data_IF_500843478128
#
_entry.id   IF_500843478128
#
_cell.length_a   1.000
_cell.length_b   1.000
_cell.length_c   1.000
_cell.angle_alpha   90.00
_cell.angle_beta   90.00
_cell.angle_gamma   90.00
#
_symmetry.space_group_name_H-M   'P 1'
#
loop_
_entity.id
_entity.type
_entity.pdbx_description
1 polymer ?
#
# COMPACT_ATOMS: atom_id res chain seq x y z
N UNK A 1 22.61 -26.85 -26.31
CA UNK A 1 23.24 -26.27 -25.10
C UNK A 1 23.25 -25.02 -25.03
N UNK A 2 21.58 -25.13 -23.87
CA UNK A 2 21.24 -24.39 -22.71
C UNK A 2 21.83 -23.10 -22.38
N UNK A 3 20.55 -22.68 -22.84
CA UNK A 3 20.47 -20.96 -22.02
C UNK A 3 20.20 -21.24 -20.60
N UNK A 4 20.39 -20.29 -19.98
CA UNK A 4 20.00 -19.56 -18.63
C UNK A 4 20.01 -18.36 -18.39
N UNK A 5 18.69 -18.23 -18.91
CA UNK A 5 17.81 -16.94 -18.39
C UNK A 5 17.40 -17.18 -16.67
N UNK A 6 18.21 -16.78 -16.01
CA UNK A 6 18.11 -17.32 -15.01
C UNK A 6 18.65 -15.96 -14.04
N UNK A 7 17.84 -14.11 -14.18
CA UNK A 7 18.74 -13.47 -12.94
C UNK A 7 17.27 -12.98 -12.61
N UNK A 8 16.05 -13.61 -12.23
CA UNK A 8 15.17 -12.96 -11.12
C UNK A 8 15.17 -12.32 -10.34
N UNK A 9 14.76 -11.17 -10.25
CA UNK A 9 14.55 -10.69 -8.93
C UNK A 9 15.81 -10.16 -7.88
N UNK A 10 16.63 -9.52 -7.91
CA UNK A 10 16.70 -8.34 -6.95
C UNK A 10 15.72 -7.26 -7.51
N UNK A 11 14.58 -7.54 -6.42
CA UNK A 11 14.07 -6.30 -5.52
C UNK A 11 14.79 -5.79 -4.88
N UNK A 12 15.84 -5.01 -5.25
CA UNK A 12 16.03 -3.96 -4.06
C UNK A 12 15.70 -3.62 -3.19
N UNK A 13 15.53 -4.34 -2.15
CA UNK A 13 15.26 -4.04 -0.85
C UNK A 13 16.02 -2.49 -0.57
N UNK A 14 15.81 -1.55 -0.74
CA UNK A 14 16.24 -0.36 -0.35
C UNK A 14 15.71 -0.40 1.68
N UNK A 15 16.68 -1.46 2.13
CA UNK A 15 17.04 -1.35 3.23
C UNK A 15 17.67 -0.26 3.50
N UNK A 16 17.61 1.14 3.55
CA UNK A 16 17.94 2.17 4.06
C UNK A 16 18.57 1.78 5.51
N UNK A 17 19.97 1.92 6.27
CA UNK A 17 20.38 1.52 6.90
C UNK A 17 19.65 1.92 8.85
N UNK A 18 18.89 1.04 9.08
CA UNK A 18 18.04 0.89 10.27
C UNK A 18 19.52 1.03 11.58
N UNK A 19 19.11 1.69 11.79
CA UNK A 19 19.96 2.70 12.84
C UNK A 19 20.37 1.52 13.88
N UNK A 20 21.46 1.13 13.91
CA UNK A 20 22.35 0.27 14.64
C UNK A 20 21.89 -0.21 16.15
N UNK A 21 20.84 1.20 16.39
CA UNK A 21 20.33 0.83 17.88
C UNK A 21 19.06 -0.09 18.45
N UNK A 22 18.06 -0.29 16.99
CA UNK A 22 16.86 -1.13 16.75
C UNK A 22 16.02 -0.17 17.28
N UNK A 23 16.44 1.06 17.81
CA UNK A 23 14.67 2.23 17.77
C UNK A 23 14.21 3.12 16.56
N UNK A 24 13.62 2.83 16.15
CA UNK A 24 12.66 3.51 15.15
C UNK A 24 12.21 4.82 15.15
N UNK A 25 13.05 5.69 14.52
CA UNK A 25 12.51 7.33 14.80
C UNK A 25 10.98 7.51 14.64
N UNK A 26 10.20 9.08 14.47
CA UNK A 26 9.33 8.90 13.89
C UNK A 26 9.11 9.05 12.39
N UNK A 27 10.12 9.66 11.72
CA UNK A 27 10.56 9.93 10.47
C UNK A 27 10.36 8.04 9.82
N UNK A 28 11.44 7.48 10.57
CA UNK A 28 11.54 6.19 10.02
C UNK A 28 9.96 5.27 10.18
N UNK A 29 9.59 5.74 10.52
CA UNK A 29 8.02 4.95 10.69
C UNK A 29 7.38 5.70 9.55
N UNK A 30 7.01 7.06 9.59
CA UNK A 30 6.54 7.28 8.47
C UNK A 30 7.21 6.99 6.61
N UNK A 31 8.38 6.97 6.70
CA UNK A 31 8.84 5.99 5.81
C UNK A 31 8.71 4.66 5.45
N UNK A 32 8.64 4.06 6.34
CA UNK A 32 8.06 2.21 6.56
C UNK A 32 6.68 2.42 6.42
N UNK A 33 5.84 3.08 6.89
CA UNK A 33 3.74 3.44 6.75
C UNK A 33 3.77 3.37 4.88
N UNK A 34 4.69 4.54 4.48
CA UNK A 34 4.24 4.86 3.38
C UNK A 34 5.15 3.73 2.21
N UNK A 35 5.98 2.70 2.54
CA UNK A 35 6.20 1.69 1.71
C UNK A 35 5.92 0.51 1.65
N UNK A 36 4.48 0.44 3.17
CA UNK A 36 3.97 -1.17 3.49
C UNK A 36 2.82 -0.53 3.11
N UNK A 37 1.88 0.52 2.88
CA UNK A 37 1.17 0.83 2.16
C UNK A 37 0.90 1.13 0.66
N UNK A 38 2.08 1.47 0.18
CA UNK A 38 2.43 1.18 -1.61
C UNK A 38 2.37 -0.39 -2.06
N UNK A 39 2.89 -1.10 -0.89
CA UNK A 39 2.73 -2.71 -1.14
C UNK A 39 1.33 -3.21 -1.03
N UNK A 40 0.75 -2.48 -0.21
CA UNK A 40 -0.53 -3.00 0.23
C UNK A 40 -1.58 -2.77 -0.90
N UNK A 41 -1.63 -1.69 -1.47
CA UNK A 41 -1.94 -1.20 -2.51
C UNK A 41 -2.01 -2.37 -3.69
N UNK A 42 -0.89 -2.69 -4.05
CA UNK A 42 -0.15 -3.84 -5.05
C UNK A 42 -1.39 -4.75 -4.82
N UNK A 43 -1.20 -4.86 -3.59
CA UNK A 43 -1.90 -6.76 -3.25
C UNK A 43 -3.69 -6.37 -3.60
N UNK A 44 -4.27 -5.47 -3.15
CA UNK A 44 -5.35 -4.70 -3.17
C UNK A 44 -5.58 -4.41 -4.89
N UNK A 45 -4.83 -4.01 -5.28
CA UNK A 45 -5.11 -4.37 -6.92
C UNK A 45 -5.02 -5.20 -7.11
N UNK A 46 -3.94 -6.44 -6.72
CA UNK A 46 -4.10 -7.82 -7.72
C UNK A 46 -5.72 -8.78 -7.16
N UNK A 47 -5.96 -8.57 -5.80
CA UNK A 47 -7.24 -9.26 -5.36
C UNK A 47 -8.50 -8.43 -6.58
N UNK A 48 -8.62 -7.05 -6.76
CA UNK A 48 -9.60 -6.20 -7.69
C UNK A 48 -9.22 -6.50 -8.69
N UNK A 49 -8.27 -6.87 -9.67
CA UNK A 49 -7.91 -6.35 -11.03
C UNK A 49 -8.06 -8.17 -11.44
N UNK A 50 -7.11 -8.91 -10.72
CA UNK A 50 -7.39 -10.31 -10.82
C UNK A 50 -8.22 -11.08 -10.70
N UNK A 51 -8.54 -11.64 -9.05
CA UNK A 51 -9.25 -12.38 -8.64
C UNK A 51 -11.01 -11.70 -8.65
N UNK A 52 -11.40 -10.85 -8.48
CA UNK A 52 -12.74 -10.03 -8.04
C UNK A 52 -12.96 -10.26 -9.39
N UNK A 53 -12.35 -9.46 -10.45
CA UNK A 53 -12.39 -9.45 -11.82
C UNK A 53 -13.10 -10.98 -12.36
N UNK A 54 -12.31 -12.11 -11.94
CA UNK A 54 -12.56 -13.46 -12.67
C UNK A 54 -13.74 -13.65 -12.04
N UNK A 55 -14.42 -13.38 -11.00
CA UNK A 55 -15.75 -13.54 -10.72
C UNK A 55 -16.87 -12.82 -11.14
N UNK A 56 -16.70 -11.77 -11.53
CA UNK A 56 -17.53 -10.67 -12.16
C UNK A 56 -17.57 -11.20 -13.39
N UNK A 57 -16.97 -11.51 -14.26
CA UNK A 57 -16.78 -11.91 -15.81
C UNK A 57 -17.35 -13.12 -15.57
N UNK A 58 -17.40 -14.31 -14.67
CA UNK A 58 -17.52 -15.53 -14.64
C UNK A 58 -19.69 -15.24 -14.02
N UNK A 59 -20.25 -14.41 -14.38
CA UNK A 59 -21.46 -14.09 -14.25
C UNK A 59 -22.53 -15.62 -14.31
N UNK A 60 -22.04 -16.67 -15.01
CA UNK A 60 -22.84 -17.55 -15.33
C UNK A 60 -22.59 -18.65 -13.83
N UNK A 61 -21.15 -18.48 -13.10
CA UNK A 61 -21.16 -19.10 -11.74
C UNK A 61 -21.18 -18.56 -10.39
N UNK A 62 -20.94 -16.88 -10.77
CA UNK A 62 -21.21 -16.16 -9.35
C UNK A 62 -22.39 -15.52 -9.65
N UNK A 63 -23.26 -15.11 -8.86
CA UNK A 63 -24.37 -13.83 -8.64
C UNK A 63 -23.60 -12.71 -8.14
N UNK A 64 -24.31 -11.77 -8.12
CA UNK A 64 -23.60 -10.25 -7.50
C UNK A 64 -22.94 -10.50 -5.87
N UNK A 65 -23.99 -11.58 -5.27
CA UNK A 65 -24.36 -11.62 -3.56
C UNK A 65 -22.95 -12.08 -3.39
N UNK A 66 -22.66 -13.34 -4.37
CA UNK A 66 -21.04 -14.36 -4.07
C UNK A 66 -20.15 -13.50 -3.73
N UNK A 67 -19.97 -12.66 -4.97
CA UNK A 67 -18.99 -11.63 -4.93
C UNK A 67 -18.92 -10.67 -4.00
N UNK A 68 -19.76 -10.21 -3.81
CA UNK A 68 -20.15 -9.55 -2.45
C UNK A 68 -19.58 -9.93 -1.34
N UNK A 69 -20.25 -11.23 -0.94
CA UNK A 69 -19.86 -11.88 0.29
C UNK A 69 -18.31 -12.36 0.46
N UNK A 70 -17.78 -12.41 -0.71
CA UNK A 70 -15.98 -13.25 -1.09
C UNK A 70 -15.21 -12.16 -0.98
N UNK A 71 -15.72 -10.66 -1.66
CA UNK A 71 -14.71 -9.41 -1.66
C UNK A 71 -15.18 -8.65 -0.75
N UNK A 72 -16.31 -8.31 -0.07
CA UNK A 72 -17.13 -7.31 0.87
C UNK A 72 -16.84 -5.85 0.12
N UNK A 73 -16.32 -4.71 1.09
CA UNK A 73 -15.93 -3.60 0.80
C UNK A 73 -14.59 -3.30 0.84
N UNK A 74 -13.80 -4.83 -0.03
CA UNK A 74 -12.27 -4.14 -0.38
C UNK A 74 -12.26 -3.04 -2.08
N UNK A 75 -13.31 -2.38 -2.22
CA UNK A 75 -13.13 -1.52 -3.29
C UNK A 75 -12.88 0.18 -2.37
N UNK A 76 -13.65 0.12 -1.41
CA UNK A 76 -13.55 1.45 -0.03
C UNK A 76 -12.40 0.84 0.31
N UNK A 77 -12.19 -0.11 1.21
CA UNK A 77 -10.66 0.16 1.35
C UNK A 77 -9.60 0.62 0.45
N UNK A 78 -9.75 -0.15 -0.71
CA UNK A 78 -8.69 0.66 -1.50
C UNK A 78 -8.60 1.74 -1.83
N UNK A 79 -9.37 2.19 -2.12
CA UNK A 79 -9.85 4.11 -1.97
C UNK A 79 -9.45 4.82 -0.58
N UNK A 80 -9.84 3.91 0.46
CA UNK A 80 -9.37 4.88 1.57
C UNK A 80 -7.71 4.75 1.50
N UNK A 81 -6.87 3.50 1.53
CA UNK A 81 -5.59 3.54 1.32
C UNK A 81 -5.01 4.35 0.21
N UNK A 82 -5.49 3.80 -1.09
CA UNK A 82 -5.25 5.70 -1.81
C UNK A 82 -5.23 6.98 -1.09
N UNK A 83 -6.40 7.11 -0.81
CA UNK A 83 -5.97 8.22 -0.29
C UNK A 83 -5.43 8.89 1.16
N UNK A 84 -5.41 7.79 1.87
CA UNK A 84 -4.43 7.86 3.15
C UNK A 84 -3.06 8.27 2.28
N UNK A 85 -2.38 7.25 1.71
CA UNK A 85 -1.04 7.43 0.86
C UNK A 85 -0.91 8.57 0.57
N UNK A 86 -2.06 8.70 -0.59
CA UNK A 86 -1.78 10.73 -1.35
C UNK A 86 -1.80 11.35 0.36
N UNK A 87 -2.40 11.50 0.85
CA UNK A 87 -2.66 13.05 1.86
C UNK A 87 -1.14 12.68 2.70
N UNK A 88 -0.56 11.65 3.27
CA UNK A 88 1.14 11.45 4.18
C UNK A 88 1.85 11.33 2.82
N UNK A 89 1.83 11.37 1.89
CA UNK A 89 2.74 11.83 0.66
C UNK A 89 2.92 13.48 0.22
N UNK A 90 1.46 13.93 -0.12
CA UNK A 90 1.59 15.40 0.26
C UNK A 90 2.33 16.30 1.37
N UNK A 91 2.01 15.19 2.69
CA UNK A 91 2.39 16.41 4.19
C UNK A 91 3.75 15.61 4.30
N UNK A 92 4.14 14.96 3.80
CA UNK A 92 5.71 14.64 3.65
C UNK A 92 6.37 15.58 2.69
N UNK A 93 5.88 15.87 1.58
CA UNK A 93 6.57 16.71 0.47
C UNK A 93 6.58 18.11 0.69
N UNK A 94 5.27 18.84 1.11
CA UNK A 94 5.26 20.09 2.25
C UNK A 94 5.73 20.65 3.58
N UNK A 95 6.59 19.65 3.90
CA UNK A 95 7.26 19.12 5.62
C UNK A 95 8.52 20.36 5.63
N UNK A 96 8.67 21.48 5.94
CA UNK A 96 9.74 22.57 5.73
C UNK A 96 10.98 21.92 6.31
N UNK A 97 12.12 22.27 5.47
CA UNK A 97 13.36 21.87 5.73
C UNK A 97 14.02 22.03 7.23
N UNK A 98 13.07 22.96 8.07
CA UNK A 98 13.32 23.20 9.54
C UNK A 98 12.65 22.03 10.73
N UNK A 99 11.45 21.43 10.27
CA UNK A 99 10.83 20.74 10.43
C UNK A 99 11.46 19.25 11.39
N UNK A 100 11.08 18.70 12.70
CA UNK A 100 12.04 17.63 12.99
C UNK A 100 11.37 16.71 12.40
N UNK A 101 10.46 16.17 12.07
CA UNK A 101 9.84 15.09 11.49
C UNK A 101 8.42 15.83 10.46
N UNK A 102 7.86 15.03 9.33
CA UNK A 102 6.39 15.18 9.03
C UNK A 102 5.08 14.95 10.01
N UNK A 103 4.48 16.17 10.08
CA UNK A 103 3.42 15.75 10.46
C UNK A 103 2.13 14.90 10.06
N UNK A 104 2.29 13.51 9.86
CA UNK A 104 1.39 12.65 9.00
C UNK A 104 -0.17 12.45 10.37
N UNK A 105 -0.38 13.16 11.51
CA UNK A 105 -1.18 12.59 12.21
C UNK A 105 -2.64 13.02 12.17
N UNK A 106 -2.40 14.47 11.35
CA UNK A 106 -3.81 15.05 10.99
C UNK A 106 -4.34 13.88 9.65
N UNK A 107 -3.38 13.52 8.90
CA UNK A 107 -3.83 12.62 7.98
C UNK A 107 -4.86 11.48 8.49
N UNK A 108 -4.58 10.88 9.07
CA UNK A 108 -5.19 9.97 10.20
C UNK A 108 -6.61 10.83 10.63
N UNK A 109 -6.35 11.50 11.07
CA UNK A 109 -7.45 12.00 12.33
C UNK A 109 -8.55 12.38 11.20
N UNK A 110 -8.41 13.07 10.07
CA UNK A 110 -8.81 13.63 9.01
C UNK A 110 -10.15 12.13 8.21
N UNK A 111 -9.32 11.08 8.67
CA UNK A 111 -10.21 10.10 7.81
C UNK A 111 -11.07 9.08 8.84
N UNK A 112 -10.39 9.34 9.48
CA UNK A 112 -11.37 9.07 10.99
C UNK A 112 -12.76 9.73 11.52
N UNK A 113 -12.73 11.10 11.84
CA UNK A 113 -13.81 11.59 11.70
C UNK A 113 -14.76 11.07 10.44
#
# INVERSE_FOLDING_TARGET
MFDQEEEMGLVSQSVEEVSSSGVLTYDDLVRLEIAEERQYLRELDLIIKVFRQAFTHGSKHFSAQDVELAFSNILEVHELTVKLLGLIEDAVEMTADGSPHPLVGSCFEDLAE
#
